data_IF_903012924864
#
_entry.id   IF_903012924864
#
_cell.length_a   1.000
_cell.length_b   1.000
_cell.length_c   1.000
_cell.angle_alpha   90.00
_cell.angle_beta   90.00
_cell.angle_gamma   90.00
#
_symmetry.space_group_name_H-M   'P 1'
#
loop_
_entity.id
_entity.type
_entity.pdbx_description
1 polymer ?
#
# COMPACT_ATOMS: atom_id res chain seq x y z
N UNK A 1 -9.39 -9.80 13.27
CA UNK A 1 -8.19 -9.99 11.87
C UNK A 1 -7.39 -8.52 12.14
N UNK A 2 -6.18 -8.89 12.13
CA UNK A 2 -4.94 -8.34 12.03
C UNK A 2 -4.84 -7.46 10.78
N UNK A 3 -4.44 -6.24 10.93
CA UNK A 3 -4.62 -5.14 9.59
C UNK A 3 -3.22 -4.06 9.89
N UNK A 4 -2.21 -4.44 9.10
CA UNK A 4 -1.28 -3.57 9.27
C UNK A 4 -0.93 -2.45 7.99
N UNK A 5 -1.29 -1.57 8.28
CA UNK A 5 -0.57 -0.22 7.67
C UNK A 5 0.18 -0.01 7.54
N UNK A 6 1.13 -0.33 5.97
CA UNK A 6 2.46 0.13 5.86
C UNK A 6 2.73 1.10 5.13
N UNK A 7 3.32 2.11 5.48
CA UNK A 7 4.17 3.56 4.84
C UNK A 7 5.47 3.91 5.06
N UNK A 8 6.38 3.90 3.99
CA UNK A 8 7.39 4.71 3.95
C UNK A 8 7.44 6.25 4.03
N UNK A 9 8.50 6.93 5.17
CA UNK A 9 8.06 8.34 5.29
C UNK A 9 9.40 8.74 4.56
N UNK A 10 9.52 10.04 3.41
CA UNK A 10 10.40 11.21 3.62
C UNK A 10 9.51 12.32 4.21
N UNK A 11 8.06 12.26 4.30
CA UNK A 11 7.40 13.43 4.90
C UNK A 11 6.51 13.12 6.20
N UNK A 12 6.38 14.11 7.08
CA UNK A 12 5.63 13.30 7.92
C UNK A 12 3.93 13.34 7.60
N UNK A 13 3.53 11.76 8.00
CA UNK A 13 2.90 11.32 7.36
C UNK A 13 1.28 11.89 8.06
N UNK A 14 1.02 13.50 7.93
CA UNK A 14 0.22 13.74 9.12
C UNK A 14 -1.26 13.69 8.54
N UNK A 15 -1.42 12.88 7.66
CA UNK A 15 -2.28 12.25 7.51
C UNK A 15 -3.24 11.21 8.38
N UNK A 16 -2.35 10.23 9.03
CA UNK A 16 -2.12 9.92 10.45
C UNK A 16 -3.36 10.86 11.50
N UNK A 17 -2.83 11.65 11.86
CA UNK A 17 -3.51 12.43 12.84
C UNK A 17 -5.28 12.91 12.25
N UNK A 18 -5.68 12.40 11.04
CA UNK A 18 -6.94 12.66 10.68
C UNK A 18 -6.98 11.31 10.38
N UNK A 19 -6.29 9.93 10.53
CA UNK A 19 -6.74 8.93 10.24
C UNK A 19 -7.81 7.99 11.16
N UNK A 20 -9.00 8.04 11.04
CA UNK A 20 -9.87 7.43 11.54
C UNK A 20 -10.71 5.75 11.26
N UNK A 21 -9.93 4.80 10.65
CA UNK A 21 -10.26 3.71 9.89
C UNK A 21 -11.89 3.52 11.41
N UNK A 22 -13.12 2.94 9.96
CA UNK A 22 -14.12 2.54 10.81
C UNK A 22 -13.93 0.83 10.68
N UNK A 23 -13.65 0.27 10.64
CA UNK A 23 -13.00 -1.21 11.19
C UNK A 23 -13.96 -1.63 11.98
N UNK A 24 -14.73 -3.36 11.89
CA UNK A 24 -15.08 -3.99 12.91
C UNK A 24 -14.56 -3.83 13.92
N UNK A 25 -15.31 -4.01 15.54
CA UNK A 25 -14.60 -4.30 16.79
C UNK A 25 -13.43 -5.10 16.82
N UNK A 26 -13.61 -6.13 16.28
CA UNK A 26 -12.78 -7.66 16.03
C UNK A 26 -11.72 -7.65 15.27
N UNK A 27 -11.57 -6.43 14.57
CA UNK A 27 -10.63 -5.77 13.56
C UNK A 27 -9.20 -5.15 14.79
N UNK A 28 -7.81 -5.67 14.41
CA UNK A 28 -6.64 -5.08 15.26
C UNK A 28 -5.94 -4.34 13.98
N UNK A 29 -5.82 -2.99 14.16
CA UNK A 29 -5.71 -2.50 13.62
C UNK A 29 -3.80 -1.64 14.16
N UNK A 30 -2.60 -1.65 13.21
CA UNK A 30 -1.38 -1.03 13.46
C UNK A 30 -0.88 -0.33 12.34
N UNK A 31 -0.21 0.85 12.33
CA UNK A 31 0.47 1.49 11.56
C UNK A 31 2.00 1.21 11.63
N UNK A 32 2.42 0.60 10.62
CA UNK A 32 4.10 0.93 10.51
C UNK A 32 4.96 1.30 9.78
N UNK A 33 5.21 2.36 10.22
CA UNK A 33 6.06 3.31 9.70
C UNK A 33 7.20 3.23 9.04
N UNK A 34 8.18 3.41 8.13
CA UNK A 34 9.10 2.82 7.58
C UNK A 34 10.70 4.01 7.05
N UNK A 35 11.63 4.30 8.73
CA UNK A 35 12.09 5.22 8.06
C UNK A 35 13.03 5.27 6.57
N UNK A 36 13.39 6.38 6.19
CA UNK A 36 14.39 6.20 4.97
C UNK A 36 15.39 7.32 5.08
N UNK A 37 16.07 7.57 4.50
CA UNK A 37 17.08 8.60 4.23
C UNK A 37 15.95 9.81 3.88
N UNK A 38 16.17 10.86 4.62
CA UNK A 38 15.07 12.22 4.25
C UNK A 38 13.92 12.44 4.81
N UNK A 39 13.38 10.80 5.99
CA UNK A 39 13.00 10.91 7.40
C UNK A 39 12.85 12.21 8.02
N UNK A 40 11.52 13.43 8.39
CA UNK A 40 12.29 14.59 9.27
C UNK A 40 12.71 13.66 10.99
N UNK A 41 13.49 14.78 11.53
CA UNK A 41 13.92 14.25 12.82
C UNK A 41 13.23 14.23 13.72
N UNK A 42 11.64 14.63 13.33
CA UNK A 42 10.61 14.93 14.19
C UNK A 42 9.47 13.92 14.35
N UNK A 43 10.01 12.86 13.31
CA UNK A 43 8.99 11.58 13.22
C UNK A 43 8.71 10.78 14.56
N UNK A 44 9.62 10.92 15.53
CA UNK A 44 10.01 9.60 16.72
C UNK A 44 8.72 10.68 17.75
N UNK A 45 8.86 12.10 17.95
CA UNK A 45 7.95 12.61 18.71
C UNK A 45 6.57 12.68 18.08
N UNK A 46 6.28 12.81 16.64
CA UNK A 46 5.17 12.71 16.30
C UNK A 46 4.68 10.93 16.10
N UNK A 47 5.25 9.89 16.40
CA UNK A 47 4.81 8.64 16.52
C UNK A 47 3.87 8.56 17.91
N UNK A 48 5.52 9.41 18.95
CA UNK A 48 4.62 9.07 20.07
C UNK A 48 3.60 10.21 20.59
N UNK A 49 3.39 10.85 20.02
CA UNK A 49 2.39 11.97 20.15
C UNK A 49 0.95 11.28 19.97
N UNK A 50 1.11 10.62 18.56
CA UNK A 50 -0.31 9.34 18.17
C UNK A 50 -0.31 8.59 19.06
N UNK A 51 0.52 7.41 19.48
CA UNK A 51 0.43 6.75 20.62
C UNK A 51 -0.28 6.96 21.55
N UNK A 52 -0.06 8.23 22.13
CA UNK A 52 -0.39 8.86 22.88
C UNK A 52 -1.77 9.65 23.31
N UNK A 53 -2.41 9.89 22.29
CA UNK A 53 -3.85 10.56 21.82
C UNK A 53 -4.27 9.42 22.07
N UNK A 54 -5.57 9.76 22.97
CA UNK A 54 -6.99 8.69 23.18
C UNK A 54 -7.81 8.39 22.03
N UNK A 55 -7.67 9.33 20.88
CA UNK A 55 -8.56 9.34 20.14
C UNK A 55 -8.14 8.58 18.83
N UNK A 56 -6.62 8.19 19.29
CA UNK A 56 -6.17 7.07 18.00
C UNK A 56 -6.64 5.49 18.24
N UNK A 57 -7.04 4.94 17.45
CA UNK A 57 -7.13 3.36 17.80
C UNK A 57 -6.32 2.35 17.50
N UNK A 58 -5.50 3.09 16.89
CA UNK A 58 -4.60 2.15 16.41
C UNK A 58 -3.16 1.92 16.85
N UNK A 59 -1.93 1.48 16.84
CA UNK A 59 -0.38 1.54 17.32
C UNK A 59 0.30 1.86 16.22
N UNK A 60 0.98 3.01 16.79
CA UNK A 60 2.21 3.14 15.24
C UNK A 60 3.42 2.49 15.87
N UNK A 61 3.92 2.30 15.01
CA UNK A 61 5.34 1.89 15.27
C UNK A 61 5.81 2.39 14.06
N UNK A 62 7.48 3.18 14.50
CA UNK A 62 8.14 3.48 13.58
C UNK A 62 9.88 3.07 13.76
N UNK A 63 9.92 2.33 12.50
CA UNK A 63 11.17 1.77 12.13
C UNK A 63 12.09 2.87 11.46
N UNK A 64 12.84 3.29 12.17
CA UNK A 64 14.06 3.96 12.14
C UNK A 64 14.99 3.64 11.05
N UNK A 65 16.41 3.83 10.37
CA UNK A 65 17.49 2.90 9.54
C UNK A 65 18.02 2.23 10.30
N UNK A 66 18.53 2.72 12.32
CA UNK A 66 18.80 2.27 12.85
C UNK A 66 18.25 0.84 13.03
N UNK A 67 17.11 1.02 13.37
CA UNK A 67 16.31 -0.42 13.89
C UNK A 67 16.28 -1.36 12.86
N UNK A 68 16.20 -0.52 11.58
CA UNK A 68 16.00 -1.85 10.60
C UNK A 68 17.34 -2.55 10.30
N UNK A 69 18.60 -1.97 10.45
CA UNK A 69 19.75 -2.39 10.42
C UNK A 69 20.30 -3.18 11.55
N UNK A 70 19.44 -3.14 13.15
CA UNK A 70 19.89 -4.35 13.93
C UNK A 70 18.36 -5.36 13.37
N UNK A 71 17.64 -5.41 13.14
CA UNK A 71 16.64 -6.18 12.48
C UNK A 71 17.32 -7.01 11.81
N UNK A 72 17.76 -6.86 10.88
CA UNK A 72 18.32 -7.42 9.16
C UNK A 72 19.17 -8.04 9.86
N UNK A 73 20.61 -7.23 10.87
CA UNK A 73 21.85 -8.11 11.42
C UNK A 73 21.21 -9.20 12.47
N UNK A 74 20.20 -9.54 13.08
CA UNK A 74 19.42 -10.25 13.86
C UNK A 74 18.50 -11.31 13.21
N UNK A 75 18.12 -11.03 12.38
CA UNK A 75 16.72 -11.99 11.60
C UNK A 75 16.72 -12.48 10.34
N UNK A 76 17.45 -11.29 9.52
CA UNK A 76 17.43 -11.82 7.71
C UNK A 76 19.12 -11.91 7.45
N UNK A 77 20.21 -11.79 8.48
CA UNK A 77 21.59 -12.08 7.84
C UNK A 77 22.44 -10.89 7.46
N UNK A 78 23.02 -11.58 6.54
CA UNK A 78 24.05 -10.21 5.41
C UNK A 78 23.21 -9.02 5.25
N UNK A 79 23.63 -7.66 6.39
CA UNK A 79 23.49 -6.47 5.51
C UNK A 79 23.42 -6.27 4.45
N UNK A 80 24.95 -6.53 3.73
CA UNK A 80 25.04 -6.00 2.54
C UNK A 80 24.55 -6.82 1.51
N UNK A 81 23.86 -7.79 1.62
CA UNK A 81 23.16 -8.66 0.87
C UNK A 81 21.26 -7.82 0.88
N UNK A 82 21.40 -7.48 1.87
CA UNK A 82 19.65 -7.08 2.30
C UNK A 82 19.60 -5.36 1.57
N UNK A 83 20.59 -4.91 1.72
CA UNK A 83 20.99 -3.63 1.31
C UNK A 83 20.58 -3.68 -0.81
N UNK A 84 21.28 -4.66 -0.99
CA UNK A 84 20.67 -4.42 -2.46
C UNK A 84 19.34 -5.20 -3.16
N UNK A 85 18.88 -5.65 -2.24
CA UNK A 85 17.38 -6.02 -2.41
C UNK A 85 16.45 -5.02 -2.05
N UNK A 86 16.58 -4.27 -0.64
CA UNK A 86 15.49 -3.66 -0.03
C UNK A 86 16.68 -2.13 0.42
N UNK A 87 16.59 -1.54 -1.00
CA UNK A 87 17.68 -0.53 -0.75
C UNK A 87 17.26 1.15 0.01
N UNK A 88 17.39 1.91 0.66
CA UNK A 88 17.56 3.10 1.00
C UNK A 88 17.31 4.19 -0.77
N UNK A 89 16.08 5.01 -0.23
CA UNK A 89 15.97 5.93 -1.00
C UNK A 89 15.19 5.46 -2.11
N UNK A 90 14.44 4.28 -2.03
CA UNK A 90 14.12 3.27 -2.86
C UNK A 90 12.79 2.82 -2.40
N UNK A 91 11.51 2.95 -3.52
CA UNK A 91 10.28 1.93 -3.05
C UNK A 91 9.97 0.76 -2.34
N UNK A 92 10.98 0.20 -3.06
CA UNK A 92 11.39 -1.30 -2.38
C UNK A 92 11.96 -1.05 -0.74
N UNK A 93 11.98 0.12 -0.09
CA UNK A 93 12.40 -0.01 1.48
C UNK A 93 11.07 -0.38 1.68
N UNK A 94 9.77 -0.24 1.62
CA UNK A 94 8.54 -0.38 1.47
C UNK A 94 8.55 -1.97 2.07
N UNK A 95 9.10 -2.76 1.40
CA UNK A 95 9.05 -4.08 1.53
C UNK A 95 9.58 -4.60 3.09
N UNK A 96 10.78 -3.51 3.96
CA UNK A 96 10.59 -3.83 5.26
C UNK A 96 9.62 -3.94 6.14
N UNK A 97 8.62 -3.45 6.09
CA UNK A 97 7.52 -2.48 6.49
C UNK A 97 6.64 -3.99 6.69
N UNK A 98 6.51 -4.99 5.31
CA UNK A 98 5.79 -6.08 4.68
C UNK A 98 6.40 -6.70 5.69
N UNK A 99 7.66 -7.11 6.07
CA UNK A 99 8.30 -7.93 7.03
C UNK A 99 7.95 -7.85 8.01
N UNK A 100 7.76 -6.57 8.45
CA UNK A 100 7.53 -6.68 10.14
C UNK A 100 6.20 -6.92 10.31
N UNK A 101 5.32 -6.21 9.19
CA UNK A 101 4.14 -6.40 9.30
C UNK A 101 4.08 -8.13 9.11
N UNK A 102 4.00 -8.64 8.53
CA UNK A 102 4.40 -10.53 8.79
C UNK A 102 4.46 -10.88 9.79
N UNK A 103 5.33 -10.20 10.51
CA UNK A 103 6.03 -10.99 12.15
C UNK A 103 5.10 -10.91 13.06
N UNK A 104 4.15 -9.53 13.18
CA UNK A 104 3.12 -8.82 13.70
C UNK A 104 1.74 -10.00 13.72
N UNK A 105 1.87 -10.63 12.91
CA UNK A 105 0.66 -11.61 12.77
C UNK A 105 -0.50 -10.67 11.71
N UNK A 106 -0.08 -9.67 10.66
CA UNK A 106 -0.88 -9.50 9.76
C UNK A 106 -1.65 -10.57 9.13
N UNK A 107 -2.96 -10.16 9.53
CA UNK A 107 -3.66 -11.00 8.00
C UNK A 107 -3.89 -10.00 6.58
N UNK A 108 -4.12 -9.37 6.70
CA UNK A 108 -4.13 -7.75 5.54
C UNK A 108 -2.90 -7.14 5.55
N UNK A 109 -2.16 -6.72 4.29
CA UNK A 109 -1.55 -5.56 4.35
C UNK A 109 -2.45 -4.05 4.02
N UNK A 110 -2.17 -3.06 4.61
CA UNK A 110 -2.71 -1.63 3.36
C UNK A 110 -1.83 -1.26 3.38
N UNK A 111 -0.70 -0.98 2.17
CA UNK A 111 0.16 -0.17 1.41
C UNK A 111 -0.54 1.06 1.26
N UNK A 112 0.47 2.18 1.84
CA UNK A 112 -0.20 3.80 1.62
C UNK A 112 1.04 4.58 1.49
N UNK A 113 1.36 5.02 0.54
CA UNK A 113 1.95 6.78 0.75
C UNK A 113 2.06 8.01 1.70
N UNK A 114 3.09 8.10 1.90
CA UNK A 114 3.42 9.19 3.25
C UNK A 114 1.95 10.63 3.11
N UNK A 115 2.10 11.05 1.67
CA UNK A 115 1.35 11.83 1.29
C UNK A 115 -0.06 11.58 0.81
N UNK A 116 -0.50 10.48 0.88
CA UNK A 116 -1.28 10.14 0.60
C UNK A 116 -2.88 10.05 1.66
N UNK A 117 -3.71 10.58 1.11
CA UNK A 117 -5.07 10.50 1.83
C UNK A 117 -6.19 9.82 1.80
N UNK A 118 -6.28 8.47 2.73
CA UNK A 118 -7.49 8.06 2.45
C UNK A 118 -9.16 8.41 2.29
N UNK A 119 -9.84 8.43 0.94
CA UNK A 119 -11.03 8.95 1.15
C UNK A 119 -11.74 7.96 2.23
N UNK A 120 -13.17 8.79 2.78
CA UNK A 120 -13.79 8.15 3.90
C UNK A 120 -14.52 7.11 2.93
N UNK A 121 -14.79 6.01 3.53
CA UNK A 121 -15.67 4.55 3.63
C UNK A 121 -14.33 3.43 2.48
N UNK A 122 -13.01 4.02 2.70
CA UNK A 122 -11.74 3.48 1.71
C UNK A 122 -12.06 2.12 2.30
N UNK A 123 -12.25 1.96 4.03
CA UNK A 123 -12.39 0.55 4.40
C UNK A 123 -13.25 -0.27 3.91
N UNK A 124 -14.58 -0.41 3.26
CA UNK A 124 -15.40 -0.84 2.71
C UNK A 124 -14.64 -1.81 1.55
N UNK A 125 -14.24 -0.93 0.63
CA UNK A 125 -13.64 -1.91 -0.10
C UNK A 125 -12.57 -2.65 -0.27
N UNK A 126 -11.59 -2.44 1.50
CA UNK A 126 -10.96 -3.78 1.86
C UNK A 126 -11.75 -4.96 2.51
N UNK A 127 -12.65 -4.44 3.61
CA UNK A 127 -13.83 -5.49 3.81
C UNK A 127 -14.65 -6.36 2.87
N UNK A 128 -14.83 -5.63 1.82
CA UNK A 128 -15.49 -6.28 0.23
C UNK A 128 -14.36 -7.29 -0.38
N UNK A 129 -12.71 -6.99 -0.20
CA UNK A 129 -12.00 -7.71 -0.79
C UNK A 129 -12.00 -8.64 0.16
N UNK A 130 -12.14 -8.90 1.46
CA UNK A 130 -11.89 -9.94 2.28
C UNK A 130 -12.98 -11.19 2.28
N UNK A 131 -14.22 -10.38 2.12
CA UNK A 131 -15.66 -11.09 2.61
C UNK A 131 -16.45 -11.94 1.44
N UNK A 132 -16.52 -10.99 -0.03
CA UNK A 132 -17.22 -11.44 -1.48
C UNK A 132 -16.05 -12.03 -2.29
N UNK A 133 -16.20 -12.98 -2.31
CA UNK A 133 -15.57 -14.17 -3.44
C UNK A 133 -16.32 -13.63 -4.86
N UNK A 134 -17.56 -13.58 -4.90
CA UNK A 134 -18.16 -13.69 -6.02
C UNK A 134 -17.70 -12.77 -6.76
N UNK A 135 -17.04 -12.30 -7.80
CA UNK A 135 -16.73 -10.66 -8.38
C UNK A 135 -16.67 -11.28 -10.16
N UNK A 136 -17.03 -10.49 -10.95
CA UNK A 136 -17.08 -10.28 -12.27
C UNK A 136 -15.23 -10.20 -12.72
N UNK A 137 -15.04 -10.50 -13.42
CA UNK A 137 -13.39 -10.84 -13.59
C UNK A 137 -13.83 -10.50 -15.67
N UNK A 138 -12.74 -9.53 -15.55
CA UNK A 138 -12.04 -9.17 -17.21
C UNK A 138 -10.71 -9.64 -17.41
N UNK A 139 -10.59 -10.13 -18.10
CA UNK A 139 -9.65 -10.60 -19.15
C UNK A 139 -9.07 -9.52 -20.59
N UNK A 140 -7.50 -10.06 -20.15
CA UNK A 140 -6.89 -8.83 -21.70
C UNK A 140 -6.33 -9.69 -23.18
N UNK A 141 -6.52 -9.35 -23.94
CA UNK A 141 -5.71 -10.38 -24.82
C UNK A 141 -4.11 -9.98 -24.82
N UNK A 142 -3.41 -8.99 -23.99
CA UNK A 142 -2.27 -9.08 -24.01
C UNK A 142 -1.82 -9.51 -22.92
N UNK A 143 -2.86 -9.99 -22.24
CA UNK A 143 -2.74 -10.74 -20.67
C UNK A 143 -1.99 -9.88 -19.36
N UNK A 144 -2.66 -8.40 -19.97
CA UNK A 144 -2.33 -7.59 -18.70
C UNK A 144 -3.25 -6.47 -18.71
N UNK A 145 -3.71 -6.01 -17.82
CA UNK A 145 -4.29 -4.98 -17.37
C UNK A 145 -4.09 -3.78 -17.48
N UNK A 146 -4.42 -2.29 -18.09
CA UNK A 146 -4.00 -0.71 -17.89
C UNK A 146 -5.09 -0.72 -17.13
N UNK A 147 -4.84 -0.08 -15.30
CA UNK A 147 -5.90 0.09 -14.73
C UNK A 147 -6.32 2.02 -14.97
N UNK A 148 -5.64 2.73 -16.01
CA UNK A 148 -5.95 3.87 -16.00
C UNK A 148 -7.12 3.75 -16.73
N UNK A 149 -7.33 3.02 -18.12
CA UNK A 149 -8.08 2.55 -19.15
C UNK A 149 -9.40 3.01 -18.45
N UNK A 150 -9.75 2.35 -16.88
CA UNK A 150 -10.87 2.46 -16.78
C UNK A 150 -11.02 3.65 -15.89
N UNK A 151 -10.30 4.75 -15.93
CA UNK A 151 -10.39 6.06 -15.25
C UNK A 151 -11.56 6.89 -16.02
N UNK A 152 -12.21 7.62 -15.04
CA UNK A 152 -13.67 8.43 -15.47
C UNK A 152 -12.89 9.83 -15.68
N UNK A 153 -11.85 9.92 -16.83
CA UNK A 153 -11.09 10.92 -16.67
C UNK A 153 -12.20 11.69 -18.33
N UNK A 154 -12.65 12.61 -17.92
CA UNK A 154 -12.89 14.28 -18.56
C UNK A 154 -12.01 14.58 -19.95
N UNK A 155 -11.09 13.63 -20.24
CA UNK A 155 -9.37 13.49 -21.28
C UNK A 155 -9.92 12.31 -21.81
N UNK A 156 -10.32 12.40 -23.22
CA UNK A 156 -11.10 11.14 -23.97
C UNK A 156 -9.21 10.86 -24.28
N UNK A 157 -8.15 10.77 -23.45
CA UNK A 157 -7.05 10.13 -24.16
C UNK A 157 -6.40 8.57 -24.07
N UNK A 158 -6.40 7.93 -25.35
CA UNK A 158 -5.83 5.87 -24.42
C UNK A 158 -4.35 6.27 -24.85
N UNK A 159 -3.92 6.91 -24.03
CA UNK A 159 -2.25 6.73 -23.45
C UNK A 159 -2.06 7.40 -22.66
N UNK A 160 -2.57 7.23 -21.63
CA UNK A 160 -2.18 6.87 -20.07
C UNK A 160 -1.82 5.91 -19.74
N UNK A 161 -0.61 5.48 -19.74
CA UNK A 161 -0.36 4.11 -18.97
C UNK A 161 0.04 4.54 -17.16
N UNK A 162 -0.45 3.28 -16.30
CA UNK A 162 -0.10 2.89 -14.95
C UNK A 162 1.62 2.88 -14.77
N UNK A 163 1.68 3.71 -14.44
CA UNK A 163 3.57 3.26 -14.14
C UNK A 163 4.02 2.32 -13.34
N UNK A 164 4.64 1.56 -14.57
CA UNK A 164 5.73 0.22 -14.48
C UNK A 164 4.81 -0.47 -15.42
N UNK A 165 3.72 0.44 -16.34
CA UNK A 165 3.28 -0.74 -17.06
C UNK A 165 4.42 -1.17 -18.49
N UNK A 166 4.13 -2.41 -18.89
CA UNK A 166 5.43 -2.44 -19.74
C UNK A 166 5.77 -1.66 -21.60
N UNK A 167 6.95 -0.85 -21.32
CA UNK A 167 7.11 -0.16 -22.56
C UNK A 167 6.34 -0.78 -24.15
N UNK A 168 6.87 -2.03 -24.26
CA UNK A 168 6.68 -2.81 -25.07
C UNK A 168 5.55 -3.28 -25.54
N UNK A 169 4.28 -2.90 -24.89
CA UNK A 169 3.31 -2.98 -24.93
C UNK A 169 2.26 -1.81 -25.06
N UNK A 170 3.02 -0.29 -25.13
CA UNK A 170 2.44 0.65 -25.54
C UNK A 170 2.01 1.13 -27.24
N UNK A 171 0.71 1.54 -26.87
CA UNK A 171 0.03 1.30 -28.33
C UNK A 171 -0.74 0.43 -28.85
N UNK A 172 -0.34 -1.20 -28.68
CA UNK A 172 -0.96 -2.01 -28.30
C UNK A 172 -2.23 -1.72 -28.54
N UNK A 173 -3.17 -2.64 -29.64
CA UNK A 173 -4.60 -2.66 -29.42
C UNK A 173 -4.92 -3.93 -28.14
N UNK A 174 -5.18 -3.31 -27.59
CA UNK A 174 -6.11 -4.62 -26.13
C UNK A 174 -7.44 -4.92 -26.34
N UNK A 175 -8.15 -5.57 -25.69
CA UNK A 175 -9.42 -5.83 -25.62
C UNK A 175 -9.60 -6.57 -24.40
N UNK A 176 -11.07 -6.20 -23.87
CA UNK A 176 -10.96 -5.92 -22.53
C UNK A 176 -11.77 -6.91 -22.71
N UNK A 177 -12.15 -8.15 -22.21
CA UNK A 177 -13.51 -8.99 -22.42
C UNK A 177 -14.11 -9.97 -20.53
N UNK A 178 -14.91 -9.25 -20.62
CA UNK A 178 -15.66 -9.29 -19.80
C UNK A 178 -16.14 -10.54 -19.09
N UNK A 179 -15.86 -11.78 -18.17
CA UNK A 179 -16.25 -12.65 -18.34
C UNK A 179 -17.47 -13.14 -16.96
N UNK A 180 -18.14 -13.24 -17.51
CA UNK A 180 -19.64 -13.06 -16.82
C UNK A 180 -19.72 -14.33 -16.11
N UNK A 181 -18.48 -14.98 -15.57
CA UNK A 181 -18.63 -16.18 -14.69
C UNK A 181 -18.49 -15.60 -13.22
N UNK A 182 -19.40 -15.62 -12.21
CA UNK A 182 -18.86 -15.72 -11.05
C UNK A 182 -18.30 -17.26 -10.43
N UNK A 183 -16.70 -16.47 -10.64
CA UNK A 183 -16.02 -17.59 -10.35
C UNK A 183 -15.88 -17.33 -8.63
N UNK A 184 -15.72 -17.87 -7.59
CA UNK A 184 -15.15 -17.35 -6.51
C UNK A 184 -13.31 -17.56 -6.70
N UNK A 185 -13.26 -16.13 -6.80
CA UNK A 185 -11.78 -15.67 -6.80
C UNK A 185 -11.43 -15.56 -5.45
N UNK A 186 -10.09 -15.59 -4.73
CA UNK A 186 -9.96 -15.19 -3.86
C UNK A 186 -7.99 -14.31 -4.36
N UNK A 187 -8.72 -13.26 -4.29
CA UNK A 187 -7.84 -12.25 -4.89
C UNK A 187 -6.47 -12.15 -4.14
N UNK A 188 -5.51 -11.81 -4.41
CA UNK A 188 -4.24 -11.44 -2.76
C UNK A 188 -3.37 -10.19 -3.74
N UNK A 189 -4.26 -9.05 -4.29
CA UNK A 189 -3.92 -8.03 -4.33
C UNK A 189 -4.83 -7.62 -4.48
N UNK A 190 -5.25 -5.71 -4.12
CA UNK A 190 -6.33 -5.16 -4.45
C UNK A 190 -5.35 -3.76 -4.23
N UNK A 191 -5.80 -3.21 -5.64
CA UNK A 191 -5.21 -2.53 -6.46
C UNK A 191 -6.33 -1.16 -6.14
N UNK A 192 -6.26 -0.07 -4.87
CA UNK A 192 -6.86 1.58 -5.16
C UNK A 192 -6.62 1.95 -6.11
N UNK A 193 -6.87 3.25 -6.54
CA UNK A 193 -7.00 4.23 -7.65
C UNK A 193 -6.83 5.72 -6.82
N UNK A 194 -6.30 6.27 -7.19
CA UNK A 194 -6.13 7.81 -6.87
C UNK A 194 -7.25 8.43 -7.09
N UNK A 195 -7.34 9.77 -6.33
CA UNK A 195 -8.29 10.85 -6.95
C UNK A 195 -7.13 12.36 -7.85
N UNK A 196 -7.62 12.90 -8.09
CA UNK A 196 -6.96 13.92 -8.99
C UNK A 196 -5.68 13.93 -9.88
N UNK A 197 -4.66 13.18 -9.07
CA UNK A 197 -3.12 12.70 -10.01
C UNK A 197 -3.10 11.60 -9.89
N UNK A 198 -3.17 10.72 -10.85
CA UNK A 198 -2.65 9.55 -10.86
C UNK A 198 -1.42 9.42 -11.05
N UNK A 199 -0.62 8.45 -10.36
CA UNK A 199 0.95 8.20 -10.88
C UNK A 199 1.00 7.30 -12.15
N UNK A 200 1.37 7.98 -13.39
CA UNK A 200 1.02 7.94 -14.72
C UNK A 200 2.59 7.60 -15.77
N UNK A 201 2.80 7.13 -16.38
CA UNK A 201 4.08 7.42 -17.07
C UNK A 201 3.44 7.64 -18.26
#
# INVERSE_FOLDING_TARGET
MNISLVTTTINLPIFLKSFKPEFPSDCNVNVIIVGDNGTPETIECFCEELNKDSKTFYKVDYWSPELQDVYIRNYLGDIDKIRKVIPEKDIRRRNFGFLIALEEGADYIVSLDDDNYPTAGWEQYLLDFVTNHDKCTTDSTLGIINPTEFLDNNIRNPYIYSRGYPLRLWYKSNVYEDIPIKKKINPVMHQMLWSNKPDVD
#
